data_IF_316788685758
#
_entry.id   IF_316788685758
#
_cell.length_a   1.000
_cell.length_b   1.000
_cell.length_c   1.000
_cell.angle_alpha   90.00
_cell.angle_beta   90.00
_cell.angle_gamma   90.00
#
_symmetry.space_group_name_H-M   'P 1'
#
loop_
_entity.id
_entity.type
_entity.pdbx_description
1 polymer ?
#
# COMPACT_ATOMS: atom_id res chain seq x y z
N UNK A 1 -45.18 -2.46 -17.04
CA UNK A 1 -43.79 -2.55 -17.30
C UNK A 1 -42.55 -1.96 -17.67
N UNK A 2 -42.53 -0.80 -18.13
CA UNK A 2 -41.90 -0.09 -18.25
C UNK A 2 -40.57 0.64 -17.32
N UNK A 3 -40.98 0.99 -15.88
CA UNK A 3 -41.07 1.15 -15.45
C UNK A 3 -40.00 0.09 -14.10
N UNK A 4 -40.52 -0.90 -14.42
CA UNK A 4 -39.71 -2.21 -13.75
C UNK A 4 -38.42 -2.53 -14.33
N UNK A 5 -38.25 -2.33 -15.73
CA UNK A 5 -36.69 -2.63 -16.16
C UNK A 5 -35.84 -0.85 -16.32
N UNK A 6 -36.54 -0.08 -15.77
CA UNK A 6 -35.44 0.94 -15.36
C UNK A 6 -34.99 0.84 -13.95
N UNK A 7 -35.70 0.48 -12.91
CA UNK A 7 -35.44 0.17 -12.14
C UNK A 7 -34.01 -0.92 -11.83
N UNK A 8 -34.17 -2.05 -12.21
CA UNK A 8 -33.52 -3.72 -12.52
C UNK A 8 -32.22 -2.46 -13.47
N UNK A 9 -32.61 -1.92 -14.10
CA UNK A 9 -31.25 -1.27 -14.87
C UNK A 9 -30.62 -0.20 -13.51
N UNK A 10 -30.93 0.35 -12.87
CA UNK A 10 -30.50 1.33 -11.74
C UNK A 10 -29.87 0.33 -10.52
N UNK A 11 -30.63 -0.92 -10.25
CA UNK A 11 -29.68 -1.49 -9.81
C UNK A 11 -28.77 -2.27 -9.99
N UNK A 12 -28.48 -2.63 -11.24
CA UNK A 12 -27.40 -3.20 -12.44
C UNK A 12 -26.35 -2.40 -12.29
N UNK A 13 -26.55 -1.18 -12.34
CA UNK A 13 -25.62 -0.17 -12.55
C UNK A 13 -25.21 0.43 -11.43
N UNK A 14 -26.07 0.40 -9.71
CA UNK A 14 -25.34 0.21 -8.56
C UNK A 14 -24.34 -0.46 -8.06
N UNK A 15 -24.84 -2.00 -8.37
CA UNK A 15 -24.15 -3.03 -7.94
C UNK A 15 -22.81 -3.25 -8.98
N UNK A 16 -22.86 -2.55 -10.15
CA UNK A 16 -21.68 -2.77 -10.78
C UNK A 16 -20.53 -1.18 -10.66
N UNK A 17 -21.04 -0.06 -10.11
CA UNK A 17 -20.21 1.02 -9.77
C UNK A 17 -19.46 0.73 -8.57
N UNK A 18 -20.53 -0.28 -7.45
CA UNK A 18 -19.68 -0.86 -6.30
C UNK A 18 -18.75 -1.55 -6.20
N UNK A 19 -18.35 -2.67 -7.37
CA UNK A 19 -17.56 -3.27 -7.53
C UNK A 19 -16.29 -2.73 -7.99
N UNK A 20 -16.72 -1.68 -8.67
CA UNK A 20 -15.48 -0.84 -9.22
C UNK A 20 -14.83 -0.02 -8.55
N UNK A 21 -15.67 0.97 -7.27
CA UNK A 21 -15.24 1.21 -6.65
C UNK A 21 -13.56 1.31 -5.75
N UNK A 22 -13.58 -0.63 -5.19
CA UNK A 22 -12.50 -1.19 -4.73
C UNK A 22 -11.80 -2.14 -5.79
N UNK A 23 -12.06 -2.12 -6.76
CA UNK A 23 -11.34 -2.77 -7.89
C UNK A 23 -9.51 -2.03 -8.17
N UNK A 24 -9.72 -0.83 -7.58
CA UNK A 24 -8.39 -0.05 -7.83
C UNK A 24 -7.99 0.69 -6.88
N UNK A 25 -6.75 0.98 -6.80
CA UNK A 25 -6.17 1.55 -5.58
C UNK A 25 -6.77 3.80 -6.13
N UNK A 26 -7.06 4.12 -4.96
CA UNK A 26 -6.99 6.01 -5.48
C UNK A 26 -5.90 6.23 -5.39
N UNK A 27 -5.53 7.65 -6.02
CA UNK A 27 -4.12 8.12 -6.31
C UNK A 27 -3.98 8.83 -4.41
N UNK A 28 -2.81 8.67 -4.29
CA UNK A 28 -2.49 8.99 -3.06
C UNK A 28 -2.59 10.78 -2.90
N UNK A 29 -3.34 11.43 -1.50
CA UNK A 29 -3.29 12.91 -1.43
C UNK A 29 -2.05 13.04 -0.76
N UNK A 30 -0.94 12.68 -0.70
CA UNK A 30 0.16 13.03 0.02
C UNK A 30 0.85 14.39 -0.81
N UNK A 31 0.28 15.11 -2.06
CA UNK A 31 0.96 16.09 -2.87
C UNK A 31 -0.19 17.53 -2.59
N UNK A 32 -1.01 16.91 -1.82
CA UNK A 32 -1.91 18.14 -1.17
C UNK A 32 -2.59 18.66 0.29
N UNK A 33 -1.77 18.62 1.34
CA UNK A 33 -2.11 19.81 2.34
C UNK A 33 -1.41 19.68 3.37
N UNK A 34 -1.19 21.09 4.34
CA UNK A 34 -0.86 21.42 5.48
C UNK A 34 0.51 20.87 6.33
N UNK A 35 1.25 21.62 6.59
CA UNK A 35 2.55 21.41 7.43
C UNK A 35 2.57 20.54 8.60
N UNK A 36 1.40 20.04 9.23
CA UNK A 36 1.19 18.88 9.77
C UNK A 36 1.09 17.74 9.15
N UNK A 37 0.65 17.55 8.14
CA UNK A 37 0.69 16.28 7.59
C UNK A 37 2.07 15.91 6.85
N UNK A 38 2.64 17.04 6.38
CA UNK A 38 3.82 16.70 5.93
C UNK A 38 4.90 16.27 7.38
N UNK A 39 4.98 16.95 8.80
CA UNK A 39 5.61 16.43 9.24
C UNK A 39 5.37 14.81 9.51
N UNK A 40 4.39 14.45 9.83
CA UNK A 40 3.58 12.99 10.32
C UNK A 40 4.51 12.32 9.07
N UNK A 41 4.10 12.77 8.08
CA UNK A 41 4.87 12.05 6.91
C UNK A 41 5.82 11.93 6.65
N UNK A 42 7.07 12.69 7.07
CA UNK A 42 8.51 12.49 7.18
C UNK A 42 9.06 11.94 8.05
N UNK A 43 8.14 11.73 9.29
CA UNK A 43 8.51 11.15 10.12
C UNK A 43 8.39 9.66 10.23
N UNK A 44 7.06 8.94 9.32
CA UNK A 44 6.91 8.05 8.82
C UNK A 44 7.86 7.50 7.77
N UNK A 45 8.50 8.41 7.07
CA UNK A 45 9.44 8.11 5.62
C UNK A 45 10.73 7.97 6.44
N UNK A 46 11.16 8.37 7.64
CA UNK A 46 12.17 8.65 8.45
C UNK A 46 12.25 7.19 9.43
N UNK A 47 11.46 7.02 9.97
CA UNK A 47 11.18 5.77 11.15
C UNK A 47 10.87 4.53 10.33
N UNK A 48 9.95 4.41 9.30
CA UNK A 48 9.64 3.39 8.67
C UNK A 48 10.31 2.86 6.87
N UNK A 49 10.82 3.64 6.18
CA UNK A 49 11.16 3.83 4.66
C UNK A 49 12.62 4.19 5.03
N UNK A 50 13.27 4.66 5.96
CA UNK A 50 14.57 5.15 5.62
C UNK A 50 14.95 6.80 4.20
N UNK A 51 13.61 7.05 4.45
CA UNK A 51 13.88 8.38 3.44
C UNK A 51 13.79 8.31 2.20
N UNK A 52 13.40 6.93 1.54
CA UNK A 52 12.68 6.65 0.43
C UNK A 52 13.80 6.68 -1.14
N UNK A 53 14.73 6.90 -0.71
CA UNK A 53 15.96 7.38 -1.97
C UNK A 53 16.51 5.79 -2.32
N UNK A 54 16.36 4.74 -1.81
CA UNK A 54 16.65 3.57 -2.46
C UNK A 54 15.86 2.38 -2.99
N UNK A 55 14.65 2.86 -3.28
CA UNK A 55 13.58 1.85 -2.99
C UNK A 55 13.08 1.64 -4.23
N UNK A 56 13.00 0.35 -4.73
CA UNK A 56 12.00 0.15 -6.64
C UNK A 56 10.80 0.29 -6.08
N UNK A 57 10.43 -0.33 -5.03
CA UNK A 57 8.80 -0.28 -4.44
C UNK A 57 9.01 -0.29 -3.13
N UNK A 58 7.76 -0.01 -2.52
CA UNK A 58 7.50 0.50 -1.24
C UNK A 58 5.83 0.47 -0.79
N UNK A 59 5.65 -0.51 0.71
CA UNK A 59 4.35 -0.25 1.09
C UNK A 59 4.23 -0.17 2.64
N UNK A 60 3.04 0.86 2.80
CA UNK A 60 3.00 1.26 4.18
C UNK A 60 1.58 0.52 4.49
N UNK A 61 1.30 0.42 5.69
CA UNK A 61 0.48 -0.37 6.26
C UNK A 61 0.27 0.55 7.57
N UNK A 62 -1.05 1.63 7.69
CA UNK A 62 -1.34 2.37 8.66
C UNK A 62 -2.77 2.54 9.10
N UNK A 63 -3.38 1.39 10.18
CA UNK A 63 -4.23 1.36 11.28
C UNK A 63 -4.51 2.45 12.42
N UNK A 64 -5.55 2.76 12.01
CA UNK A 64 -5.74 4.09 12.84
C UNK A 64 -5.84 4.07 14.31
N UNK A 65 -5.35 2.69 14.87
CA UNK A 65 -5.22 3.10 16.52
C UNK A 65 -4.23 2.00 16.92
N UNK A 66 -3.19 1.61 15.99
CA UNK A 66 -2.08 0.20 16.28
C UNK A 66 -0.89 0.44 15.73
N UNK A 67 0.10 -0.10 15.95
CA UNK A 67 1.41 -0.19 15.25
C UNK A 67 1.45 0.20 13.92
N UNK A 68 2.29 1.42 13.05
CA UNK A 68 2.26 1.73 11.91
C UNK A 68 3.12 0.42 11.03
N UNK A 69 3.38 0.27 9.99
CA UNK A 69 4.28 -0.65 8.86
C UNK A 69 4.80 -0.15 8.15
N UNK A 70 5.85 -0.18 7.97
CA UNK A 70 6.92 -0.07 6.27
C UNK A 70 7.33 -0.89 5.62
N UNK A 71 7.05 -1.04 4.35
CA UNK A 71 8.18 -2.33 4.21
C UNK A 71 8.68 -1.52 2.59
N UNK A 72 9.57 -1.95 2.29
CA UNK A 72 10.43 -1.64 1.32
C UNK A 72 12.01 -2.21 0.56
N UNK A 73 12.09 -2.50 -0.50
CA UNK A 73 13.06 -3.15 -1.20
C UNK A 73 14.69 -2.57 -1.13
N UNK A 74 15.38 -2.97 -0.23
CA UNK A 74 17.00 -2.25 -0.08
C UNK A 74 17.64 -2.73 -1.11
N UNK A 75 17.71 -1.84 -2.57
CA UNK A 75 18.48 -2.33 -3.48
C UNK A 75 20.13 -2.72 -3.54
N UNK A 76 20.65 -2.03 -2.50
CA UNK A 76 22.33 -2.59 -2.01
C UNK A 76 22.28 -3.78 -1.61
N UNK A 77 21.39 -4.52 -0.71
CA UNK A 77 21.31 -5.36 0.03
C UNK A 77 20.59 -6.59 -0.62
N UNK A 78 19.88 -6.41 -1.50
CA UNK A 78 18.83 -7.17 -2.44
C UNK A 78 17.63 -7.91 -0.92
N UNK A 79 17.69 -6.99 0.18
CA UNK A 79 16.60 -7.25 0.84
C UNK A 79 15.60 -6.92 0.62
N UNK A 80 14.04 -7.38 1.43
CA UNK A 80 12.93 -6.72 1.89
C UNK A 80 13.20 -6.18 3.29
N UNK A 81 13.02 -5.12 3.53
CA UNK A 81 13.42 -4.77 4.88
C UNK A 81 11.42 -4.25 5.35
N UNK A 82 11.11 -5.00 6.11
CA UNK A 82 9.91 -4.60 7.00
C UNK A 82 10.07 -3.43 8.31
N UNK A 83 9.72 -2.48 8.88
CA UNK A 83 9.82 -1.83 9.93
C UNK A 83 8.29 -2.09 10.32
N UNK A 84 8.21 -2.01 11.86
CA UNK A 84 6.71 -2.11 12.35
C UNK A 84 7.13 -1.18 13.76
N UNK A 85 6.43 -0.29 13.63
CA UNK A 85 6.43 0.44 15.09
C UNK A 85 5.37 -0.30 15.83
N UNK A 86 5.67 0.14 17.04
CA UNK A 86 5.05 -0.47 18.17
C UNK A 86 3.60 0.08 18.75
N UNK A 87 3.54 1.41 18.25
CA UNK A 87 2.14 2.15 18.24
C UNK A 87 2.26 3.03 17.12
N UNK A 88 0.82 3.51 16.59
CA UNK A 88 0.76 4.45 15.67
C UNK A 88 1.63 6.18 15.67
N UNK A 89 2.34 6.63 14.93
CA UNK A 89 3.13 7.60 14.81
C UNK A 89 2.29 8.55 15.16
N UNK A 90 1.56 9.12 14.40
CA UNK A 90 0.73 10.12 14.90
C UNK A 90 0.56 10.70 16.52
N UNK A 91 0.33 9.80 16.56
CA UNK A 91 -0.04 9.61 18.60
C UNK A 91 0.96 10.05 18.83
N UNK A 92 2.07 9.30 18.31
CA UNK A 92 3.65 9.71 19.04
C UNK A 92 3.63 11.19 19.34
N UNK A 93 3.23 12.30 20.37
CA UNK A 93 4.14 13.67 20.58
C UNK A 93 4.97 13.45 20.67
N UNK A 94 5.82 14.10 19.72
CA UNK A 94 6.94 14.65 20.21
C UNK A 94 6.99 16.42 20.55
N UNK A 95 7.37 16.54 21.75
CA UNK A 95 7.19 18.16 22.18
C UNK A 95 6.34 18.66 22.63
N UNK A 96 4.99 18.89 22.31
CA UNK A 96 3.97 20.17 23.23
C UNK A 96 3.00 19.13 24.41
N UNK A 97 3.45 18.41 25.04
CA UNK A 97 2.08 18.48 26.06
C UNK A 97 2.94 18.40 27.65
N UNK A 98 2.28 18.99 28.44
CA UNK A 98 2.66 19.32 29.75
C UNK A 98 3.35 18.28 30.61
N UNK A 99 4.51 18.39 31.57
CA UNK A 99 5.47 17.65 31.56
C UNK A 99 4.09 16.19 32.56
N UNK A 100 3.12 16.81 32.79
CA UNK A 100 2.16 15.78 33.44
C UNK A 100 1.89 14.55 33.24
N UNK A 101 1.84 14.86 31.47
CA UNK A 101 1.13 13.22 30.52
C UNK A 101 2.12 12.67 29.90
N UNK A 102 3.57 13.33 30.48
CA UNK A 102 4.67 12.29 29.83
C UNK A 102 5.04 10.98 30.60
N UNK A 103 4.59 10.64 31.93
CA UNK A 103 4.67 10.00 32.66
C UNK A 103 4.51 8.69 32.47
N UNK A 104 3.47 8.59 31.61
CA UNK A 104 2.67 7.07 31.56
C UNK A 104 2.78 6.71 29.15
N UNK A 105 3.67 8.05 28.76
CA UNK A 105 3.52 7.69 27.57
C UNK A 105 5.18 6.23 27.20
N UNK A 106 4.58 5.31 26.58
CA UNK A 106 5.66 4.37 26.00
C UNK A 106 5.99 4.82 24.73
N UNK A 107 7.48 4.06 24.97
CA UNK A 107 8.42 4.48 24.27
C UNK A 107 8.09 4.14 22.78
N UNK A 108 8.23 5.17 21.58
CA UNK A 108 8.20 4.56 19.95
C UNK A 108 9.67 3.50 19.70
N UNK A 109 8.90 2.31 19.73
CA UNK A 109 10.00 1.36 19.43
C UNK A 109 10.03 1.16 17.72
N UNK A 110 10.37 0.65 16.91
CA UNK A 110 10.52 0.52 15.84
C UNK A 110 11.13 -0.81 16.00
N UNK A 111 11.15 -2.01 15.43
CA UNK A 111 11.25 -3.25 15.46
C UNK A 111 11.55 -3.45 13.57
N UNK A 112 12.89 -3.62 13.40
CA UNK A 112 13.40 -4.16 12.05
C UNK A 112 13.19 -5.62 11.75
N UNK A 113 13.09 -5.81 10.57
CA UNK A 113 12.39 -7.46 10.14
C UNK A 113 13.59 -7.37 8.33
N UNK A 114 14.61 -8.13 8.06
CA UNK A 114 15.07 -7.83 7.20
C UNK A 114 15.02 -9.78 6.34
N UNK A 115 14.13 -9.77 5.06
CA UNK A 115 14.56 -10.95 4.77
C UNK A 115 15.79 -11.20 2.79
N UNK A 116 16.16 -11.83 2.65
CA UNK A 116 16.14 -12.12 1.26
C UNK A 116 15.27 -12.24 0.15
N UNK A 117 15.39 -11.88 -0.89
CA UNK A 117 14.58 -11.55 -2.01
C UNK A 117 15.49 -12.59 -3.30
N UNK A 118 14.69 -13.14 -3.94
CA UNK A 118 15.51 -13.44 -5.45
C UNK A 118 15.21 -12.31 -6.68
N UNK A 119 15.99 -12.52 -7.66
CA UNK A 119 15.68 -11.59 -8.88
C UNK A 119 14.42 -11.81 -9.14
N UNK A 120 13.63 -12.79 -9.76
CA UNK A 120 12.41 -13.25 -9.79
C UNK A 120 11.43 -12.32 -9.22
N UNK A 121 11.30 -12.77 -7.80
CA UNK A 121 10.37 -12.09 -6.70
C UNK A 121 10.69 -10.82 -6.52
N UNK A 122 11.39 -10.33 -6.80
CA UNK A 122 11.44 -8.66 -7.33
C UNK A 122 10.79 -8.38 -8.19
N UNK A 123 11.19 -8.79 -9.34
CA UNK A 123 10.58 -8.44 -10.92
C UNK A 123 9.07 -8.28 -10.47
N UNK A 124 8.56 -9.71 -10.18
CA UNK A 124 7.28 -9.90 -10.23
C UNK A 124 6.64 -9.05 -9.44
N UNK A 125 7.11 -8.58 -7.96
CA UNK A 125 6.74 -7.68 -6.98
C UNK A 125 6.47 -6.28 -7.63
N UNK A 126 7.90 -6.00 -8.39
CA UNK A 126 8.04 -4.56 -8.82
C UNK A 126 6.91 -4.31 -9.93
N UNK A 127 6.68 -5.27 -10.65
CA UNK A 127 5.51 -5.53 -11.68
C UNK A 127 4.05 -5.23 -11.24
N UNK A 128 3.42 -5.94 -10.03
CA UNK A 128 2.37 -6.07 -9.28
C UNK A 128 2.03 -4.68 -8.56
N UNK A 129 3.29 -4.19 -7.80
CA UNK A 129 2.69 -2.91 -7.42
C UNK A 129 2.94 -1.44 -8.31
N UNK A 130 3.67 -1.77 -9.18
CA UNK A 130 3.65 -0.71 -10.55
C UNK A 130 2.11 -0.77 -11.12
N UNK A 131 1.75 -2.06 -11.53
CA UNK A 131 0.71 -2.18 -12.35
C UNK A 131 -0.66 -1.71 -11.05
N UNK A 132 -0.64 -1.58 -9.88
CA UNK A 132 -1.12 -1.58 -9.02
C UNK A 132 -1.66 0.44 -9.14
N UNK A 133 -0.24 0.73 -8.68
CA UNK A 133 -0.48 2.45 -8.22
C UNK A 133 -0.87 3.43 -10.17
N UNK A 134 -0.47 2.38 -11.27
CA UNK A 134 -0.55 3.29 -12.09
C UNK A 134 -2.42 2.95 -12.99
N UNK A 135 -2.80 1.57 -12.48
CA UNK A 135 -3.69 1.61 -12.91
C UNK A 135 -4.99 2.75 -11.38
N UNK A 136 -4.73 2.98 -10.63
CA UNK A 136 -5.35 4.24 -9.74
C UNK A 136 -6.02 4.95 -10.17
N UNK A 137 -7.47 5.46 -9.16
CA UNK A 137 -8.06 6.42 -9.95
C UNK A 137 -9.10 7.12 -9.19
N UNK A 138 -8.91 7.94 -9.16
CA UNK A 138 -9.80 9.23 -8.58
C UNK A 138 -11.67 8.77 -8.21
N UNK A 139 -11.78 8.03 -9.26
CA UNK A 139 -13.00 7.31 -9.14
C UNK A 139 -13.57 5.87 -8.28
N UNK A 140 -12.11 5.33 -7.92
CA UNK A 140 -12.31 4.39 -6.51
C UNK A 140 -12.37 5.33 -5.40
N UNK A 141 -13.26 4.66 -4.36
CA UNK A 141 -13.97 5.32 -3.14
C UNK A 141 -12.77 4.40 -2.08
N UNK A 142 -12.41 5.73 -1.20
CA UNK A 142 -11.71 5.07 0.11
C UNK A 142 -13.13 4.27 0.72
N UNK A 143 -13.10 2.61 1.51
CA UNK A 143 -14.52 2.67 1.59
C UNK A 143 -14.06 1.18 2.99
N UNK A 144 -14.17 1.50 3.79
CA UNK A 144 -14.44 0.50 5.37
C UNK A 144 -13.76 0.99 6.57
N UNK A 145 -14.32 0.30 7.48
CA UNK A 145 -14.24 0.86 9.02
C UNK A 145 -12.98 0.10 9.73
N UNK A 146 -12.38 -0.23 9.22
CA UNK A 146 -11.66 -1.26 10.20
C UNK A 146 -10.21 -0.01 10.33
N UNK A 147 -10.27 1.16 9.82
CA UNK A 147 -9.62 2.25 10.01
C UNK A 147 -8.26 2.26 8.95
N UNK A 148 -7.71 1.11 8.67
CA UNK A 148 -6.36 0.57 8.35
C UNK A 148 -6.47 1.64 6.72
N UNK A 149 -5.54 2.04 6.01
CA UNK A 149 -4.93 2.48 4.74
C UNK A 149 -3.56 1.95 4.71
N UNK A 150 -3.92 1.74 3.80
CA UNK A 150 -2.59 0.37 2.66
C UNK A 150 -2.28 1.64 1.52
N UNK A 151 -0.69 2.25 2.06
CA UNK A 151 -0.39 2.79 0.64
C UNK A 151 0.72 2.19 -0.10
N UNK A 152 0.85 2.32 -1.59
CA UNK A 152 1.90 1.88 -2.36
C UNK A 152 2.58 3.04 -3.22
N UNK A 153 4.10 2.35 -2.86
CA UNK A 153 4.76 3.73 -3.19
C UNK A 153 5.88 3.10 -4.01
N UNK A 154 6.00 3.42 -5.76
CA UNK A 154 6.86 2.93 -6.78
C UNK A 154 8.05 4.28 -7.12
N UNK A 155 8.81 3.77 -8.06
CA UNK A 155 9.79 4.59 -8.78
C UNK A 155 10.59 5.44 -7.81
N UNK A 156 11.11 4.90 -6.71
CA UNK A 156 11.45 5.95 -5.54
C UNK A 156 10.59 6.62 -4.96
N UNK A 157 9.20 6.18 -4.79
CA UNK A 157 8.45 7.21 -4.03
C UNK A 157 7.81 8.34 -4.68
N UNK A 158 7.97 8.69 -6.10
CA UNK A 158 7.69 9.55 -7.25
C UNK A 158 5.91 9.29 -7.22
N UNK A 159 5.42 7.79 -7.38
CA UNK A 159 3.92 7.84 -7.73
C UNK A 159 3.87 6.86 -6.32
N UNK A 160 2.37 7.08 -6.53
CA UNK A 160 1.81 6.34 -4.67
C UNK A 160 0.55 6.36 -4.95
N UNK A 161 -0.82 5.09 -4.51
CA UNK A 161 -1.86 5.09 -4.54
C UNK A 161 -1.98 4.29 -3.29
N UNK A 162 -3.13 4.75 -2.59
CA UNK A 162 -3.80 4.14 -1.95
C UNK A 162 -4.84 3.56 -1.64
N UNK A 163 -5.27 2.08 -0.71
CA UNK A 163 -6.54 1.97 -0.72
C UNK A 163 -6.74 1.88 1.10
N UNK A 164 -8.09 1.73 1.52
CA UNK A 164 -8.59 1.95 2.66
C UNK A 164 -9.76 0.88 3.06
N UNK A 165 -9.21 -0.09 3.93
CA UNK A 165 -10.07 -0.97 4.60
C UNK A 165 -11.19 -2.16 3.50
N UNK A 166 -10.38 -2.22 2.23
CA UNK A 166 -10.88 -2.99 0.98
C UNK A 166 -11.63 -4.22 1.48
N UNK A 167 -12.81 -4.32 0.76
CA UNK A 167 -13.72 -5.91 0.75
C UNK A 167 -12.56 -7.04 0.40
N UNK A 168 -12.67 -7.96 1.12
CA UNK A 168 -11.74 -9.14 0.71
C UNK A 168 -12.10 -9.82 -0.96
N UNK A 169 -12.84 -9.85 -1.66
CA UNK A 169 -12.84 -10.43 -2.44
C UNK A 169 -12.37 -9.43 -4.06
N UNK A 170 -12.90 -8.26 -3.38
CA UNK A 170 -12.08 -7.12 -4.99
C UNK A 170 -10.84 -6.92 -4.82
N UNK A 171 -9.96 -6.23 -5.69
CA UNK A 171 -8.79 -6.73 -5.78
C UNK A 171 -7.67 -5.94 -4.97
N UNK A 172 -8.14 -4.89 -4.53
CA UNK A 172 -7.73 -4.24 -3.44
C UNK A 172 -7.90 -4.95 -2.40
N UNK A 173 -8.42 -6.22 -2.10
CA UNK A 173 -8.70 -6.71 -1.26
C UNK A 173 -7.42 -8.23 -1.01
N UNK A 174 -7.57 -8.44 -2.33
CA UNK A 174 -6.20 -9.41 -2.79
C UNK A 174 -5.36 -8.75 -2.60
N UNK A 175 -5.11 -7.50 -3.05
CA UNK A 175 -3.62 -7.35 -3.05
C UNK A 175 -3.28 -6.74 -1.09
N UNK A 176 -4.17 -6.57 -0.43
CA UNK A 176 -4.02 -6.50 1.22
C UNK A 176 -3.60 -8.21 1.49
N UNK A 177 -4.33 -8.64 1.16
CA UNK A 177 -4.07 -10.23 1.04
C UNK A 177 -2.59 -10.68 0.98
N UNK A 178 -2.36 -10.22 -0.16
CA UNK A 178 -0.93 -10.58 -0.41
C UNK A 178 0.03 -9.73 0.41
N UNK A 179 0.02 -8.49 0.96
CA UNK A 179 0.98 -7.62 1.64
C UNK A 179 1.19 -7.94 2.95
N UNK A 180 0.07 -8.55 3.51
CA UNK A 180 -0.59 -9.50 4.67
C UNK A 180 0.31 -10.56 4.34
N UNK A 181 0.45 -11.53 3.93
CA UNK A 181 1.61 -12.53 3.86
C UNK A 181 2.91 -12.50 3.59
N UNK A 182 3.55 -11.42 3.05
CA UNK A 182 4.66 -10.86 2.62
C UNK A 182 4.90 -10.75 3.88
N UNK A 183 4.53 -9.31 4.54
CA UNK A 183 4.99 -9.06 5.79
C UNK A 183 5.02 -10.32 6.70
N UNK A 184 4.19 -11.31 6.92
CA UNK A 184 4.47 -12.65 7.63
C UNK A 184 5.68 -13.48 6.82
N UNK A 185 6.09 -13.62 6.09
CA UNK A 185 7.56 -14.22 5.26
C UNK A 185 8.84 -13.35 5.66
N UNK A 186 8.30 -11.99 5.58
CA UNK A 186 9.38 -11.13 6.07
C UNK A 186 9.64 -11.06 7.67
N UNK A 187 8.55 -11.27 8.32
CA UNK A 187 8.74 -11.33 9.82
C UNK A 187 9.73 -12.71 10.41
N UNK A 188 9.07 -14.08 9.72
CA UNK A 188 9.75 -14.99 9.74
C UNK A 188 11.33 -15.38 9.10
N UNK A 189 11.53 -14.15 8.44
CA UNK A 189 12.53 -14.40 7.19
C UNK A 189 13.27 -15.61 6.69
N UNK A 190 11.77 -15.99 5.93
CA UNK A 190 11.27 -17.01 4.78
C UNK A 190 11.86 -17.03 4.06
N UNK A 191 12.45 -17.05 2.80
CA UNK A 191 12.77 -16.17 1.35
C UNK A 191 11.95 -17.47 1.12
N UNK A 192 11.68 -18.61 1.01
CA UNK A 192 11.05 -19.31 0.09
C UNK A 192 8.95 -19.47 0.36
N UNK A 193 8.84 -18.91 1.35
CA UNK A 193 7.66 -18.24 1.72
C UNK A 193 7.13 -17.02 0.51
N UNK A 194 8.53 -16.42 0.25
CA UNK A 194 8.73 -14.74 -0.67
C UNK A 194 8.51 -15.62 -1.54
N UNK A 195 8.94 -16.55 -2.30
CA UNK A 195 9.32 -17.38 -3.51
C UNK A 195 7.55 -17.41 -4.04
N UNK A 196 7.33 -18.54 -3.07
CA UNK A 196 5.99 -19.41 -3.34
C UNK A 196 5.05 -17.90 -3.33
N UNK A 197 4.90 -16.45 -3.04
CA UNK A 197 3.95 -16.12 -3.65
C UNK A 197 4.08 -15.39 -4.84
N UNK A 198 5.41 -15.56 -5.63
CA UNK A 198 5.10 -15.11 -7.08
C UNK A 198 4.34 -15.15 -7.75
N UNK A 199 3.44 -16.36 -8.10
CA UNK A 199 2.21 -16.96 -9.14
C UNK A 199 1.19 -15.86 -8.43
N UNK A 200 1.00 -15.75 -7.72
CA UNK A 200 0.01 -14.94 -7.12
C UNK A 200 0.20 -13.13 -7.14
N UNK A 201 1.77 -12.60 -7.23
CA UNK A 201 2.02 -11.11 -7.53
C UNK A 201 1.50 -11.43 -8.91
N UNK A 202 2.35 -12.41 -10.10
CA UNK A 202 2.03 -12.21 -11.27
C UNK A 202 0.47 -12.37 -11.56
N UNK A 203 -0.34 -13.06 -11.41
CA UNK A 203 -2.53 -13.08 -11.44
C UNK A 203 -2.37 -11.88 -11.26
N UNK A 204 -2.82 -11.20 -9.92
CA UNK A 204 -2.20 -9.80 -9.34
C UNK A 204 -2.11 -9.04 -10.39
N UNK A 205 -0.88 -8.87 -11.03
CA UNK A 205 -0.55 -8.09 -11.83
C UNK A 205 -1.41 -7.79 -13.09
N UNK A 206 -1.59 -8.76 -13.28
CA UNK A 206 -2.58 -8.99 -14.87
C UNK A 206 -3.93 -8.50 -14.50
N UNK A 207 -4.30 -8.72 -13.36
CA UNK A 207 -5.81 -8.12 -12.69
C UNK A 207 -5.42 -6.90 -13.37
N UNK A 208 -5.17 -6.19 -12.44
CA UNK A 208 -4.79 -4.87 -12.32
C UNK A 208 -3.96 -3.99 -13.68
N UNK A 209 -3.48 -4.86 -14.21
CA UNK A 209 -3.33 -4.01 -15.91
C UNK A 209 -4.63 -4.66 -16.70
N UNK A 210 -5.42 -5.45 -17.11
CA UNK A 210 -6.44 -5.78 -16.80
C UNK A 210 -7.42 -4.79 -17.32
N UNK A 211 -7.59 -4.50 -16.03
CA UNK A 211 -8.97 -3.46 -15.63
C UNK A 211 -9.04 -2.41 -16.81
N UNK A 212 -7.50 -1.71 -16.77
CA UNK A 212 -7.65 -0.36 -17.70
C UNK A 212 -6.15 -0.29 -18.90
N UNK A 213 -6.05 -1.11 -19.56
CA UNK A 213 -4.90 -1.72 -19.99
C UNK A 213 -4.11 -0.27 -20.85
N UNK A 214 -4.94 0.73 -21.08
CA UNK A 214 -4.83 2.62 -21.32
C UNK A 214 -4.25 3.48 -20.61
N UNK A 215 -4.20 3.10 -19.37
CA UNK A 215 -3.57 3.66 -18.07
C UNK A 215 -2.27 3.10 -17.59
N UNK A 216 -1.42 2.03 -18.30
CA UNK A 216 -0.85 1.04 -18.02
C UNK A 216 -0.37 1.50 -19.34
N UNK A 217 -0.83 1.35 -20.56
CA UNK A 217 0.51 2.11 -21.97
C UNK A 217 0.61 2.73 -22.35
N UNK A 218 -0.12 4.24 -21.43
CA UNK A 218 0.31 5.13 -21.91
C UNK A 218 1.85 5.80 -20.11
N UNK A 219 1.84 4.76 -19.47
CA UNK A 219 3.16 4.83 -18.22
C UNK A 219 4.28 4.12 -18.45
N UNK A 220 3.65 2.82 -19.44
CA UNK A 220 4.49 1.98 -19.68
C UNK A 220 5.71 2.09 -20.49
N UNK A 221 5.14 3.13 -21.43
CA UNK A 221 6.43 4.01 -21.79
C UNK A 221 7.80 4.17 -21.27
N UNK A 222 7.53 4.29 -19.91
CA UNK A 222 8.20 4.93 -18.83
C UNK A 222 8.87 3.62 -18.32
N UNK A 223 8.22 2.28 -18.32
CA UNK A 223 8.62 0.76 -17.58
C UNK A 223 10.12 0.55 -18.23
N UNK A 224 10.84 0.81 -19.50
CA UNK A 224 12.11 0.03 -19.84
C UNK A 224 13.19 1.16 -19.08
N UNK A 225 13.55 0.16 -17.68
CA UNK A 225 14.81 0.70 -17.51
C UNK A 225 15.36 -1.18 -16.94
N UNK A 226 16.29 -1.44 -18.00
CA UNK A 226 17.45 -2.85 -17.76
C UNK A 226 18.03 -2.41 -16.34
#
# INVERSE_FOLDING_TARGET
>A
MKQFLSSILIVLLGLSMDLNAQSRLFPSRNSMSNSISNIYHTKVDSLLLNGGVFNVFAFEIRPSFSGETGCYYDVKDSVLVLRTANQNIWYYKGNNRSKKQRKHQKELVVSEYRCPISQEARQSFNRLFTAAVFSSSFLATPFGADGVTYEIRVRGGSYSAECWSPKKDSNCGQLVEFLAHLSEAIKGNDPQMIESLIPLADALSLLFEALYPEDVKENSTLLIWE
#
